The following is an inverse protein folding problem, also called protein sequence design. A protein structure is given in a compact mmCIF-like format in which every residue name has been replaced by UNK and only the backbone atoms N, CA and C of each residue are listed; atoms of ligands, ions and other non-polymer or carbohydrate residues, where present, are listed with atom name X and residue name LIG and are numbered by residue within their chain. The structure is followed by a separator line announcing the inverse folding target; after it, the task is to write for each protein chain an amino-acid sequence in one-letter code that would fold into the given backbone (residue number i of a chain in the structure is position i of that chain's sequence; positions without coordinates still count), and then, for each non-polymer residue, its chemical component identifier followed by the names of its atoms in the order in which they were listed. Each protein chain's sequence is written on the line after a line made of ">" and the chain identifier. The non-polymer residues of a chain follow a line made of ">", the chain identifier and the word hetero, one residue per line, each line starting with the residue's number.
data_IF_372726905965
#
_entry.id   IF_372726905965
#
_cell.length_a   1.000
_cell.length_b   1.000
_cell.length_c   1.000
_cell.angle_alpha   90.00
_cell.angle_beta   90.00
_cell.angle_gamma   90.00
#
_symmetry.space_group_name_H-M   'P 1'
#
loop_
_entity.id
_entity.type
_entity.pdbx_description
1 polymer ?
#
# COMPACT_ATOMS: atom_id res chain seq x y z
N UNK A 1 12.93 -12.86 -17.96
CA UNK A 1 12.72 -11.46 -16.97
C UNK A 1 12.17 -10.52 -17.34
N UNK A 2 11.20 -9.83 -16.57
CA UNK A 2 10.38 -9.28 -16.60
C UNK A 2 11.33 -7.75 -16.85
N UNK A 3 11.00 -7.01 -18.19
CA UNK A 3 11.35 -5.52 -18.16
C UNK A 3 11.45 -4.80 -16.46
N UNK A 4 12.36 -4.39 -16.45
CA UNK A 4 12.58 -3.90 -15.21
C UNK A 4 11.60 -2.32 -15.09
N UNK A 5 10.54 -2.36 -15.64
CA UNK A 5 9.33 -0.82 -15.27
C UNK A 5 10.01 0.09 -14.48
N UNK A 6 10.50 1.11 -15.77
CA UNK A 6 11.53 2.31 -15.30
C UNK A 6 10.92 3.41 -14.63
N UNK A 7 9.64 3.38 -14.14
CA UNK A 7 9.13 4.37 -13.31
C UNK A 7 8.23 3.62 -11.82
N UNK A 8 8.77 2.72 -11.69
CA UNK A 8 9.01 1.95 -10.17
C UNK A 8 8.90 2.86 -9.02
N UNK A 9 8.38 3.91 -8.66
CA UNK A 9 7.92 4.96 -7.28
C UNK A 9 7.26 4.49 -6.33
N UNK A 10 7.07 5.10 -4.93
CA UNK A 10 6.45 4.47 -3.75
C UNK A 10 5.51 4.84 -4.66
N UNK A 11 5.15 5.93 -4.87
CA UNK A 11 3.91 6.75 -5.24
C UNK A 11 3.03 5.44 -6.69
N UNK A 12 3.94 5.22 -7.48
CA UNK A 12 3.11 4.95 -8.93
C UNK A 12 2.84 3.25 -8.39
N UNK A 13 3.54 2.70 -7.40
CA UNK A 13 2.99 1.46 -6.38
C UNK A 13 1.73 1.11 -5.98
N UNK A 14 1.75 2.64 -4.89
CA UNK A 14 0.50 2.86 -3.96
C UNK A 14 -0.77 3.37 -5.22
N UNK A 15 -0.79 3.55 -6.13
CA UNK A 15 -1.76 4.11 -7.15
C UNK A 15 -2.02 2.99 -8.06
N UNK A 16 -1.21 2.16 -8.44
CA UNK A 16 -1.75 1.07 -8.81
C UNK A 16 -2.37 -0.25 -7.75
N UNK A 17 -2.02 -0.13 -6.53
CA UNK A 17 -2.56 -1.26 -5.41
C UNK A 17 -3.96 -0.50 -5.39
N UNK A 18 -4.02 0.96 -5.40
CA UNK A 18 -5.57 1.72 -5.28
C UNK A 18 -6.48 1.18 -6.96
N UNK A 19 -5.79 0.76 -7.83
CA UNK A 19 -6.81 0.41 -8.90
C UNK A 19 -6.77 -1.24 -8.51
N UNK A 20 -5.60 -2.27 -8.30
CA UNK A 20 -5.81 -3.39 -8.43
C UNK A 20 -6.50 -3.86 -7.11
N UNK A 21 -6.56 -2.90 -6.11
CA UNK A 21 -7.42 -3.68 -4.93
C UNK A 21 -6.72 -4.40 -4.00
N UNK A 22 -5.56 -4.82 -4.03
CA UNK A 22 -4.31 -5.52 -3.49
C UNK A 22 -4.42 -5.11 -1.84
N UNK A 23 -4.50 -5.93 -1.20
CA UNK A 23 -4.25 -6.13 0.58
C UNK A 23 -2.24 -5.56 0.44
N UNK A 24 -2.44 -4.73 0.98
CA UNK A 24 -0.89 -4.52 1.43
C UNK A 24 0.06 -4.32 3.02
N UNK A 25 0.44 -4.22 3.35
CA UNK A 25 1.64 -4.03 4.68
C UNK A 25 2.50 -3.23 4.22
N UNK A 26 2.42 -2.43 5.04
CA UNK A 26 2.76 -0.49 5.05
C UNK A 26 3.96 -0.88 6.12
N UNK A 27 5.47 -0.51 6.10
CA UNK A 27 6.57 -0.46 7.26
C UNK A 27 7.33 0.45 6.96
N UNK A 28 7.33 0.97 8.25
CA UNK A 28 8.12 2.19 8.57
C UNK A 28 9.62 2.14 9.08
N UNK A 29 10.50 2.93 9.40
CA UNK A 29 11.73 2.83 10.08
C UNK A 29 11.71 1.72 11.29
N UNK A 30 13.15 1.17 11.24
CA UNK A 30 13.29 -0.01 12.38
C UNK A 30 12.23 -1.40 11.70
N UNK A 31 11.64 -1.05 10.48
CA UNK A 31 10.57 -2.59 9.87
C UNK A 31 9.46 -2.42 10.80
N UNK A 32 9.03 -1.59 11.44
CA UNK A 32 7.46 -1.80 12.51
C UNK A 32 6.54 -1.92 11.03
N UNK A 33 5.20 -2.53 11.47
CA UNK A 33 4.21 -2.42 10.86
C UNK A 33 3.50 -1.31 11.22
N UNK A 34 3.46 -0.46 10.30
CA UNK A 34 2.69 1.19 10.46
C UNK A 34 0.98 1.06 9.96
N UNK A 35 0.82 0.14 8.99
CA UNK A 35 -0.72 -0.17 8.52
C UNK A 35 -0.83 -1.50 7.46
N UNK A 36 -1.85 -2.18 7.53
CA UNK A 36 -2.24 -2.46 6.94
C UNK A 36 -3.75 -2.42 6.05
N UNK A 37 -3.83 -2.65 4.78
CA UNK A 37 -4.93 -2.47 4.11
C UNK A 37 -5.18 -2.67 2.46
N UNK A 38 -6.31 -2.33 2.72
CA UNK A 38 -6.47 -2.02 0.68
C UNK A 38 -6.16 -0.34 0.32
N UNK A 39 -5.16 0.10 -0.52
CA UNK A 39 -5.73 1.71 -0.69
C UNK A 39 -6.58 2.14 -1.46
N UNK A 40 -7.10 3.19 -0.75
CA UNK A 40 -8.50 3.62 -1.20
C UNK A 40 -7.69 5.29 -1.98
N UNK A 41 -6.95 5.49 -1.52
CA UNK A 41 -6.71 7.20 -2.45
C UNK A 41 -5.12 6.98 -2.47
N UNK A 42 -4.19 7.70 -3.31
CA UNK A 42 -2.92 8.69 -3.16
C UNK A 42 -2.69 9.81 -3.06
N UNK A 43 -2.90 10.76 -1.80
CA UNK A 43 -2.67 11.98 -1.95
C UNK A 43 -1.63 12.46 -2.25
N UNK A 44 -1.07 14.07 -1.79
CA UNK A 44 0.03 14.51 -1.97
C UNK A 44 1.40 14.03 -1.30
N UNK A 45 0.60 13.71 0.24
CA UNK A 45 1.35 13.57 1.05
C UNK A 45 1.10 12.28 2.42
N UNK A 46 -0.36 11.98 1.83
CA UNK A 46 -0.49 10.94 2.59
C UNK A 46 -0.81 9.60 1.72
N UNK A 47 -0.92 8.45 1.97
CA UNK A 47 -1.87 7.12 1.00
C UNK A 47 -3.28 6.93 2.37
N UNK A 48 -4.41 6.69 2.15
CA UNK A 48 -5.65 6.55 2.79
C UNK A 48 -6.06 4.53 2.22
N UNK A 49 -5.87 4.48 3.64
CA UNK A 49 -6.07 2.94 3.69
C UNK A 49 -7.34 3.47 4.14
N UNK A 50 -8.20 1.83 3.65
CA UNK A 50 -9.58 1.20 4.22
C UNK A 50 -9.19 -0.45 4.40
N UNK A 51 -9.80 -1.10 5.64
CA UNK A 51 -9.56 -2.28 6.19
C UNK A 51 -10.84 -2.80 5.91
N UNK A 52 -11.73 -2.01 5.68
CA UNK A 52 -13.17 -2.86 5.71
C UNK A 52 -13.41 -2.78 4.34
N UNK A 53 -14.67 -3.18 3.77
CA UNK A 53 -15.64 -2.89 2.02
C UNK A 53 -16.19 -1.83 2.03
N UNK A 54 -16.00 -1.19 2.63
CA UNK A 54 -16.54 0.64 2.80
C UNK A 54 -15.95 1.25 1.74
N UNK A 55 -16.52 2.13 0.90
CA UNK A 55 -16.05 3.63 0.44
C UNK A 55 -14.85 3.99 1.24
N UNK A 56 -15.23 4.28 2.30
CA UNK A 56 -14.48 5.97 3.06
C UNK A 56 -13.32 4.88 3.31
N UNK A 57 -11.92 5.56 3.75
CA UNK A 57 -10.87 5.45 4.07
C UNK A 57 -10.97 5.85 5.41
N UNK A 58 -10.29 4.27 6.30
CA UNK A 58 -10.62 4.62 7.72
C UNK A 58 -9.19 5.31 8.54
N UNK A 59 -7.75 4.75 7.70
CA UNK A 59 -7.11 5.51 8.12
C UNK A 59 -5.39 5.79 7.00
N UNK A 60 -5.07 6.73 7.61
CA UNK A 60 -4.23 7.68 6.50
C UNK A 60 -2.58 7.68 7.16
N UNK A 61 -1.81 7.37 6.40
CA UNK A 61 -0.39 7.24 6.48
C UNK A 61 0.74 8.00 5.63
N UNK A 62 1.78 8.87 6.49
CA UNK A 62 2.30 9.95 6.06
C UNK A 62 3.48 8.93 4.95
N UNK A 63 3.44 9.21 3.34
CA UNK A 63 4.04 8.77 2.29
C UNK A 63 5.64 8.95 2.86
N UNK A 64 6.47 9.51 4.04
CA UNK A 64 7.50 9.71 3.93
C UNK A 64 7.94 8.92 4.79
N UNK A 65 7.15 8.55 5.84
CA UNK A 65 6.97 6.91 6.91
C UNK A 65 7.17 6.13 6.22
N UNK A 66 6.95 5.75 5.04
CA UNK A 66 7.03 4.42 4.50
C UNK A 66 8.00 4.09 3.94
N UNK A 67 8.74 2.89 4.13
CA UNK A 67 10.24 2.25 4.26
C UNK A 67 9.95 1.26 3.08
N UNK A 68 8.62 0.53 2.99
CA UNK A 68 8.86 -0.62 2.41
C UNK A 68 7.28 -0.70 2.46
N UNK A 69 6.81 -1.49 1.26
CA UNK A 69 4.99 -1.96 0.83
C UNK A 69 5.37 -3.08 0.33
N UNK A 70 4.40 -4.28 1.19
CA UNK A 70 4.02 -5.46 0.69
C UNK A 70 2.87 -6.20 0.36
N UNK A 71 2.90 -6.23 -0.80
CA UNK A 71 1.44 -6.76 -1.44
C UNK A 71 1.33 -8.29 -0.60
N UNK A 72 0.01 -8.50 -0.27
CA UNK A 72 0.06 -9.40 0.85
C UNK A 72 -1.26 -10.55 -0.26
N UNK A 73 -0.22 -11.45 -0.43
CA UNK A 73 -1.06 -12.73 -1.67
C UNK A 73 -2.24 -13.25 -0.93
N UNK A 74 -3.32 -14.07 -1.74
CA UNK A 74 -4.49 -14.91 -0.81
C UNK A 74 -3.74 -15.64 -0.18
N UNK A 75 -4.09 -15.74 1.40
CA UNK A 75 -4.18 -16.78 2.05
C UNK A 75 -4.67 -18.06 1.76
N UNK A 76 -3.26 -18.87 1.27
CA UNK A 76 -3.30 -20.14 0.75
C UNK A 76 -2.93 -20.32 1.91
N UNK A 77 -4.18 -21.02 2.83
CA UNK A 77 -4.11 -21.85 3.45
C UNK A 77 -3.60 -23.66 3.09
N UNK A 78 -2.74 -23.62 3.31
CA UNK A 78 -2.22 -25.59 3.11
C UNK A 78 -2.66 -26.24 4.35
#
# INVERSE_FOLDING_TARGET
>A
MSEVQKDYTLRSILQNASKSGDRLRFFGPGMMIVAEGRVAFVGKEVVAIRHGDTDDPDEFVNLECIIKVQVLGEYRHY
#
